data_IF_469690058672
#
_entry.id   IF_469690058672
#
_cell.length_a   1.000
_cell.length_b   1.000
_cell.length_c   1.000
_cell.angle_alpha   90.00
_cell.angle_beta   90.00
_cell.angle_gamma   90.00
#
_symmetry.space_group_name_H-M   'P 1'
#
loop_
_entity.id
_entity.type
_entity.pdbx_description
1 polymer ?
#
# COMPACT_ATOMS: atom_id res chain seq x y z
N UNK A 1 59.77 -28.46 8.10
CA UNK A 1 59.67 -29.63 7.05
C UNK A 1 58.51 -29.63 6.30
N UNK A 2 59.04 -29.04 4.77
CA UNK A 2 57.85 -29.91 3.52
C UNK A 2 57.95 -31.21 3.60
N UNK A 3 56.60 -31.60 3.34
CA UNK A 3 56.37 -32.63 3.02
C UNK A 3 55.58 -32.37 1.72
N UNK A 4 55.67 -32.82 0.51
CA UNK A 4 55.19 -33.09 -0.88
C UNK A 4 54.32 -34.29 -1.09
N UNK A 5 53.57 -33.82 -1.79
CA UNK A 5 52.53 -34.60 -2.20
C UNK A 5 52.74 -36.14 -3.22
N UNK A 6 52.31 -37.32 -2.46
CA UNK A 6 51.53 -37.77 -3.79
C UNK A 6 50.45 -39.25 -3.17
N UNK A 7 49.42 -38.34 -4.18
CA UNK A 7 48.30 -39.62 -4.21
C UNK A 7 47.94 -39.72 -5.95
N UNK A 8 48.20 -40.93 -6.17
CA UNK A 8 47.96 -41.23 -7.08
C UNK A 8 46.32 -41.52 -7.71
N UNK A 9 46.46 -40.65 -9.11
CA UNK A 9 45.10 -40.86 -9.35
C UNK A 9 44.97 -42.30 -10.63
N UNK A 10 44.03 -42.95 -9.83
CA UNK A 10 43.55 -44.49 -10.63
C UNK A 10 42.16 -43.62 -10.52
N UNK A 11 41.81 -44.28 -12.04
CA UNK A 11 40.69 -44.19 -12.86
C UNK A 11 39.10 -44.44 -12.03
N UNK A 12 38.10 -43.92 -12.32
CA UNK A 12 36.86 -44.45 -11.95
C UNK A 12 36.29 -43.84 -10.81
N UNK A 13 35.17 -42.90 -11.10
CA UNK A 13 33.52 -42.80 -10.46
C UNK A 13 33.78 -42.45 -8.84
N UNK A 14 34.21 -41.07 -8.17
CA UNK A 14 33.23 -40.56 -7.36
C UNK A 14 33.39 -38.84 -7.76
N UNK A 15 31.80 -38.95 -7.64
CA UNK A 15 30.91 -37.84 -7.60
C UNK A 15 31.66 -36.21 -7.35
N UNK A 16 31.79 -35.69 -8.11
CA UNK A 16 32.23 -34.16 -7.92
C UNK A 16 31.45 -33.51 -6.65
N UNK A 17 32.03 -33.71 -5.39
CA UNK A 17 31.38 -33.16 -4.22
C UNK A 17 32.16 -31.60 -4.20
N UNK A 18 30.76 -30.87 -4.47
CA UNK A 18 30.71 -29.77 -4.62
C UNK A 18 30.99 -29.15 -3.22
N UNK A 19 32.01 -28.50 -3.35
CA UNK A 19 32.91 -27.68 -2.14
C UNK A 19 31.84 -27.35 -0.99
N UNK A 20 31.25 -27.69 -0.35
CA UNK A 20 30.16 -27.09 0.96
C UNK A 20 30.43 -26.38 1.79
N UNK A 21 31.44 -25.47 1.32
CA UNK A 21 32.59 -24.18 2.36
C UNK A 21 31.26 -23.07 2.07
N UNK A 22 30.66 -22.83 1.68
CA UNK A 22 29.94 -21.24 1.82
C UNK A 22 29.31 -21.00 3.49
N UNK A 23 29.62 -20.01 4.36
CA UNK A 23 28.83 -19.75 5.22
C UNK A 23 27.42 -19.53 4.88
N UNK A 24 26.62 -20.37 5.73
CA UNK A 24 25.00 -19.90 4.86
C UNK A 24 25.09 -18.39 5.36
N UNK A 25 25.11 -17.50 4.15
CA UNK A 25 25.37 -15.94 4.13
C UNK A 25 23.42 -15.73 5.17
N UNK A 26 23.50 -14.30 5.12
CA UNK A 26 22.29 -14.15 5.90
C UNK A 26 21.59 -13.35 4.28
N UNK A 27 20.99 -14.11 3.77
CA UNK A 27 20.81 -13.10 2.51
C UNK A 27 19.34 -12.71 2.65
N UNK A 28 18.79 -11.49 1.94
CA UNK A 28 17.47 -10.76 2.26
C UNK A 28 16.91 -11.40 1.22
N UNK A 29 15.05 -11.30 1.47
CA UNK A 29 14.60 -11.85 0.17
C UNK A 29 14.38 -11.27 -0.91
N UNK A 30 13.91 -12.00 -2.10
CA UNK A 30 13.52 -11.51 -3.11
C UNK A 30 12.98 -10.10 -3.87
N UNK A 31 13.18 -9.08 -4.35
CA UNK A 31 12.68 -7.83 -4.83
C UNK A 31 11.08 -8.17 -5.08
N UNK A 32 9.54 -7.72 -4.91
CA UNK A 32 8.72 -8.17 -4.65
C UNK A 32 7.81 -6.46 -5.13
N UNK A 33 6.67 -6.55 -6.06
CA UNK A 33 5.96 -5.43 -6.31
C UNK A 33 4.82 -5.56 -5.22
N UNK A 34 3.94 -3.98 -4.87
CA UNK A 34 2.92 -3.54 -4.31
C UNK A 34 1.74 -4.11 -5.58
N UNK A 35 0.34 -4.35 -5.84
CA UNK A 35 -0.37 -4.72 -6.03
C UNK A 35 -1.84 -4.08 -5.59
N UNK A 36 -2.34 -3.82 -4.69
CA UNK A 36 -3.48 -3.06 -4.44
C UNK A 36 -3.30 -2.50 -3.23
N UNK A 37 -3.57 -1.50 -2.59
CA UNK A 37 -4.27 -0.19 -3.57
C UNK A 37 -3.57 0.09 -4.66
N UNK A 38 -3.82 0.49 -6.54
CA UNK A 38 -3.28 0.60 -7.26
C UNK A 38 -2.44 1.86 -7.16
N UNK A 39 -1.91 2.31 -7.96
CA UNK A 39 -0.99 3.55 -8.14
C UNK A 39 -1.59 4.71 -8.46
N UNK A 40 -2.18 5.70 -7.65
CA UNK A 40 -2.56 6.68 -8.31
C UNK A 40 -4.72 6.38 -7.71
N UNK A 41 -4.93 5.06 -7.27
CA UNK A 41 -5.70 4.75 -7.12
C UNK A 41 -6.90 5.64 -6.19
N UNK A 42 -8.13 6.55 -6.40
CA UNK A 42 -9.08 6.53 -5.30
C UNK A 42 -10.34 5.97 -4.47
N UNK A 43 -10.07 5.61 -3.56
CA UNK A 43 -11.44 4.85 -3.07
C UNK A 43 -12.10 5.43 -2.06
N UNK A 44 -13.46 5.07 -1.94
CA UNK A 44 -14.11 5.45 -0.91
C UNK A 44 -14.31 3.81 0.01
N UNK A 45 -14.10 2.36 0.24
CA UNK A 45 -14.72 1.53 0.02
C UNK A 45 -13.44 1.01 1.28
N UNK A 46 -14.02 0.07 1.99
CA UNK A 46 -12.52 -0.79 2.60
C UNK A 46 -11.21 -0.43 1.73
N UNK A 47 -10.01 -0.89 2.76
CA UNK A 47 -8.87 -0.79 2.58
C UNK A 47 -8.16 -1.74 2.04
N UNK A 48 -8.10 -2.53 1.35
CA UNK A 48 -7.56 -3.96 1.94
C UNK A 48 -6.05 -3.70 0.27
N UNK A 49 -4.56 -3.80 1.31
CA UNK A 49 -3.55 -4.11 1.22
C UNK A 49 -3.37 -5.44 0.56
N UNK A 50 -2.37 -5.48 -0.83
CA UNK A 50 -2.05 -7.02 -1.10
C UNK A 50 -0.77 -6.27 -2.22
N UNK A 51 0.31 -7.28 -1.79
CA UNK A 51 1.61 -7.55 -2.12
C UNK A 51 1.58 -8.55 -2.66
N UNK A 52 2.96 -8.66 -3.66
CA UNK A 52 3.28 -10.30 -3.94
C UNK A 52 4.29 -10.94 -2.79
N UNK A 53 3.81 -12.32 -2.84
CA UNK A 53 4.45 -12.89 -1.77
C UNK A 53 6.04 -13.14 -2.75
N UNK A 54 7.18 -12.96 -1.66
CA UNK A 54 8.34 -13.33 -1.81
C UNK A 54 8.95 -14.65 -0.98
N UNK A 55 10.43 -14.93 -1.85
CA UNK A 55 11.02 -15.93 -1.14
C UNK A 55 12.63 -15.61 -0.67
N UNK A 56 12.92 -16.38 0.24
CA UNK A 56 14.73 -16.22 0.31
C UNK A 56 15.41 -17.08 -0.64
N UNK A 57 16.67 -16.60 -1.23
CA UNK A 57 17.13 -17.98 -1.74
C UNK A 57 17.57 -19.18 -0.89
N UNK A 58 17.26 -18.95 0.80
CA UNK A 58 17.81 -19.64 2.38
C UNK A 58 16.15 -20.17 2.33
N UNK A 59 15.93 -21.48 1.51
CA UNK A 59 14.36 -22.12 1.37
C UNK A 59 13.69 -22.26 2.82
N UNK A 60 14.96 -22.52 4.02
CA UNK A 60 14.31 -22.71 4.99
C UNK A 60 13.93 -21.53 6.27
N UNK A 61 14.56 -19.82 5.28
CA UNK A 61 13.98 -19.31 5.87
C UNK A 61 12.31 -18.66 6.19
N UNK A 62 11.87 -18.17 7.23
CA UNK A 62 10.44 -17.55 7.14
C UNK A 62 10.23 -16.14 6.83
N UNK A 63 9.66 -15.58 6.02
CA UNK A 63 9.06 -14.66 5.61
C UNK A 63 8.39 -13.81 6.36
N UNK A 64 8.51 -12.85 6.92
CA UNK A 64 7.47 -11.37 7.49
C UNK A 64 7.51 -10.58 6.56
N UNK A 65 6.51 -9.42 7.13
CA UNK A 65 6.40 -8.33 6.45
C UNK A 65 5.86 -7.29 7.35
N UNK A 66 6.34 -6.13 6.85
CA UNK A 66 5.62 -5.08 7.37
C UNK A 66 5.34 -4.03 6.88
N UNK A 67 3.86 -3.33 7.25
CA UNK A 67 3.23 -2.52 6.08
C UNK A 67 3.39 -0.67 6.65
N UNK A 68 3.76 -0.48 5.79
CA UNK A 68 4.54 1.09 6.25
C UNK A 68 3.42 1.85 5.63
N UNK A 69 2.63 2.51 6.06
CA UNK A 69 1.51 3.84 5.54
C UNK A 69 2.48 5.45 6.36
N UNK A 70 2.08 6.38 5.58
CA UNK A 70 2.20 7.86 5.63
C UNK A 70 1.30 8.65 4.89
N UNK A 71 0.93 9.83 5.57
CA UNK A 71 0.58 10.47 4.71
C UNK A 71 1.26 11.71 4.10
N UNK A 72 2.66 11.58 4.26
CA UNK A 72 3.72 12.43 3.83
C UNK A 72 4.27 11.57 2.61
N UNK A 73 4.74 12.30 1.67
CA UNK A 73 5.34 11.72 0.41
C UNK A 73 6.79 11.28 1.19
N UNK A 74 7.90 10.35 0.56
CA UNK A 74 8.78 9.93 1.40
C UNK A 74 9.18 9.14 2.28
N UNK A 75 8.23 9.57 3.51
CA UNK A 75 8.29 8.87 4.92
C UNK A 75 9.15 9.81 5.52
N UNK A 76 8.86 11.28 5.35
CA UNK A 76 9.75 12.00 6.34
C UNK A 76 8.99 13.03 6.84
N UNK A 77 8.43 13.13 8.18
CA UNK A 77 9.08 12.08 9.49
C UNK A 77 8.73 10.82 8.74
N UNK A 78 9.47 9.50 9.19
CA UNK A 78 8.69 7.91 9.19
C UNK A 78 7.09 7.49 9.05
N UNK A 79 7.28 6.76 8.66
CA UNK A 79 6.15 5.98 8.56
C UNK A 79 4.71 6.81 10.05
N UNK A 80 3.53 7.05 9.13
CA UNK A 80 2.71 7.51 10.46
C UNK A 80 2.34 6.28 10.83
N UNK A 81 2.14 5.47 10.42
CA UNK A 81 1.43 3.64 10.91
C UNK A 81 2.21 2.39 10.30
N UNK A 82 2.46 1.89 10.87
CA UNK A 82 2.93 0.75 10.64
C UNK A 82 2.53 -0.50 10.79
N UNK A 83 2.36 -2.07 10.46
CA UNK A 83 1.41 -2.98 10.75
C UNK A 83 2.58 -4.16 10.61
N UNK A 84 3.81 -4.31 12.03
CA UNK A 84 4.39 -5.36 11.49
C UNK A 84 4.35 -6.75 11.75
N UNK A 85 5.05 -7.97 11.34
CA UNK A 85 5.34 -8.83 11.44
C UNK A 85 4.16 -10.21 10.80
N UNK A 86 3.79 -9.20 9.92
CA UNK A 86 2.46 -10.10 9.20
C UNK A 86 3.07 -11.65 8.46
N UNK A 87 2.15 -12.52 8.55
CA UNK A 87 2.42 -13.82 7.56
C UNK A 87 2.02 -13.94 6.71
N UNK A 88 0.99 -12.58 6.16
CA UNK A 88 0.09 -12.89 4.89
C UNK A 88 0.87 -11.63 3.51
N UNK A 89 0.47 -11.81 2.24
CA UNK A 89 0.66 -10.88 1.70
C UNK A 89 -0.63 -9.99 1.42
N UNK A 90 -1.02 -9.68 2.51
CA UNK A 90 -2.63 -9.01 2.48
C UNK A 90 -2.97 -8.30 3.81
N UNK A 91 -3.41 -7.18 3.92
CA UNK A 91 -3.68 -6.37 5.33
C UNK A 91 -4.87 -5.76 4.97
N UNK A 92 -6.08 -5.53 5.67
CA UNK A 92 -7.37 -4.46 6.02
C UNK A 92 -7.50 -4.09 6.91
N UNK A 93 -7.29 -2.36 6.42
CA UNK A 93 -7.10 -1.67 7.42
C UNK A 93 -8.76 -0.46 7.41
N UNK A 94 -8.95 0.73 8.07
CA UNK A 94 -9.44 1.37 8.08
C UNK A 94 -8.76 3.03 8.07
N UNK A 95 -9.40 3.65 7.43
CA UNK A 95 -8.34 4.68 6.84
C UNK A 95 -9.08 5.88 7.76
N UNK A 96 -8.62 7.13 8.05
CA UNK A 96 -9.25 8.69 7.67
C UNK A 96 -8.91 8.70 5.93
N UNK A 97 -9.88 10.09 5.77
CA UNK A 97 -10.02 10.68 4.24
C UNK A 97 -8.54 11.36 4.42
N UNK A 98 -7.64 11.07 3.91
CA UNK A 98 -6.04 11.09 3.24
C UNK A 98 -5.69 11.14 1.87
N UNK A 99 -4.81 11.33 1.66
CA UNK A 99 -3.63 10.53 0.95
C UNK A 99 -3.00 9.39 1.52
N UNK A 100 -2.34 8.75 1.17
CA UNK A 100 -1.48 7.32 1.66
C UNK A 100 -0.61 7.26 0.41
N UNK A 101 0.23 7.42 1.16
CA UNK A 101 1.55 6.76 0.81
C UNK A 101 2.08 4.99 1.51
N UNK A 102 2.34 3.92 0.40
CA UNK A 102 2.72 2.75 1.63
C UNK A 102 3.52 2.17 0.93
N UNK A 103 4.01 1.58 1.60
CA UNK A 103 5.25 0.16 1.23
C UNK A 103 5.35 -0.87 2.36
N UNK A 104 6.04 -2.03 1.56
CA UNK A 104 6.16 -3.35 2.54
C UNK A 104 7.44 -3.67 2.49
N UNK A 105 8.12 -3.67 3.77
CA UNK A 105 9.43 -4.43 3.94
C UNK A 105 8.82 -6.09 4.23
N UNK A 106 9.78 -6.37 3.47
CA UNK A 106 9.62 -8.13 3.90
C UNK A 106 11.02 -8.74 4.58
N UNK A 107 11.18 -9.76 5.63
CA UNK A 107 12.53 -9.34 6.21
C UNK A 107 12.52 -10.92 6.38
N UNK A 108 13.27 -11.85 6.86
CA UNK A 108 13.83 -13.04 7.20
C UNK A 108 13.64 -13.48 8.98
N UNK A 109 13.97 -14.22 9.27
CA UNK A 109 14.57 -14.79 10.48
C UNK A 109 15.79 -14.36 11.29
N UNK A 110 16.49 -13.61 10.49
CA UNK A 110 18.06 -13.68 10.66
C UNK A 110 18.11 -11.52 10.74
N UNK A 111 17.15 -10.85 9.62
CA UNK A 111 16.68 -9.66 10.20
C UNK A 111 17.33 -9.71 8.33
N UNK A 112 17.85 -9.94 7.39
CA UNK A 112 17.89 -10.05 6.45
C UNK A 112 16.23 -9.26 5.47
N UNK A 113 16.87 -7.88 4.96
CA UNK A 113 15.16 -7.06 4.45
C UNK A 113 15.46 -6.64 2.98
N UNK A 114 14.34 -6.64 2.64
CA UNK A 114 13.93 -6.40 1.41
C UNK A 114 12.79 -5.13 1.01
N UNK A 115 12.77 -4.28 0.80
CA UNK A 115 11.76 -3.51 0.29
C UNK A 115 11.07 -3.04 -0.83
N UNK A 116 9.70 -3.15 -0.76
CA UNK A 116 8.89 -3.48 -2.21
C UNK A 116 9.26 -2.64 -3.19
N UNK A 117 9.39 -2.87 -4.49
CA UNK A 117 9.76 -2.50 -5.67
C UNK A 117 9.57 -0.96 -5.82
N UNK A 118 8.58 -0.51 -5.37
CA UNK A 118 7.81 0.25 -5.84
C UNK A 118 8.24 1.47 -4.73
N UNK A 119 8.76 3.22 -4.69
CA UNK A 119 9.53 4.44 -4.23
C UNK A 119 8.09 5.23 -3.84
N UNK A 120 7.17 5.56 -4.65
CA UNK A 120 6.50 6.65 -4.91
C UNK A 120 4.96 5.77 -4.53
N UNK A 121 4.32 5.15 -4.65
CA UNK A 121 3.19 4.66 -4.46
C UNK A 121 2.30 5.31 -3.46
N UNK A 122 1.48 5.38 -4.01
CA UNK A 122 -0.24 5.89 -3.18
C UNK A 122 -1.55 5.84 -3.89
N UNK A 123 -2.32 6.05 -2.59
CA UNK A 123 -3.80 5.84 -3.05
C UNK A 123 -4.18 7.67 -2.13
N UNK A 124 -5.85 7.66 -2.81
CA UNK A 124 -6.36 8.86 -1.76
C UNK A 124 -8.02 7.74 -1.36
N UNK A 125 -8.13 7.44 0.12
CA UNK A 125 -9.24 7.29 0.82
C UNK A 125 -10.22 8.38 0.77
N UNK A 126 -11.64 8.27 0.15
CA UNK A 126 -11.78 9.59 0.52
C UNK A 126 -13.95 9.37 0.70
N UNK A 127 -13.69 9.63 1.23
CA UNK A 127 -15.58 9.93 1.83
C UNK A 127 -16.40 10.72 0.86
N UNK A 128 -17.54 9.61 0.20
CA UNK A 128 -18.02 10.52 -0.93
C UNK A 128 -19.30 11.66 -0.25
N UNK A 129 -18.92 12.48 -0.57
CA UNK A 129 -20.17 13.99 0.12
C UNK A 129 -18.90 14.83 0.98
N UNK A 130 -17.92 14.27 1.06
CA UNK A 130 -17.04 15.05 2.22
C UNK A 130 -15.72 15.87 1.01
N UNK A 131 -16.26 16.83 0.66
CA UNK A 131 -15.90 17.74 -0.24
C UNK A 131 -14.52 18.47 0.41
N UNK A 132 -14.49 18.48 1.15
CA UNK A 132 -14.10 19.52 2.14
C UNK A 132 -12.73 18.32 2.77
N UNK A 133 -12.54 17.44 2.72
CA UNK A 133 -11.60 16.45 3.59
C UNK A 133 -11.53 16.19 4.96
N UNK A 134 -12.51 16.67 5.84
CA UNK A 134 -12.52 17.03 6.95
C UNK A 134 -12.57 15.78 7.93
N UNK A 135 -13.38 14.59 7.35
CA UNK A 135 -13.97 13.80 7.33
C UNK A 135 -15.40 13.53 8.32
N UNK A 136 -16.18 14.67 7.76
CA UNK A 136 -17.49 14.62 7.93
C UNK A 136 -18.04 15.17 6.77
N UNK A 137 -19.31 14.40 6.86
CA UNK A 137 -20.53 15.35 5.71
C UNK A 137 -21.57 16.12 6.21
N UNK A 138 -21.48 17.23 5.67
CA UNK A 138 -21.87 18.52 6.55
C UNK A 138 -22.41 19.56 5.89
N UNK A 139 -22.52 21.05 6.32
CA UNK A 139 -23.34 22.09 5.58
C UNK A 139 -22.12 22.90 4.81
N UNK A 140 -20.88 22.35 5.46
CA UNK A 140 -19.51 23.06 4.59
C UNK A 140 -19.14 22.26 3.49
N UNK A 141 -19.43 20.88 3.44
CA UNK A 141 -19.52 20.24 1.91
C UNK A 141 -20.30 20.85 0.84
N UNK A 142 -21.65 21.02 1.27
CA UNK A 142 -22.93 21.92 0.70
C UNK A 142 -22.10 23.06 0.10
N UNK A 143 -21.73 24.03 0.88
CA UNK A 143 -21.11 24.83 0.54
C UNK A 143 -19.90 25.39 -0.37
N UNK A 144 -19.10 24.61 -0.10
CA UNK A 144 -18.01 23.92 -1.12
C UNK A 144 -18.33 23.46 -2.54
N UNK A 145 -19.07 22.71 -2.64
CA UNK A 145 -20.30 22.25 -4.11
C UNK A 145 -20.44 23.40 -4.77
N UNK A 146 -20.93 24.80 -3.97
CA UNK A 146 -21.67 25.64 -4.38
C UNK A 146 -20.77 26.57 -5.00
N UNK A 147 -19.50 26.83 -4.28
CA UNK A 147 -18.51 27.80 -4.60
C UNK A 147 -17.69 26.85 -5.65
N UNK A 148 -17.71 25.97 -6.22
CA UNK A 148 -16.96 25.12 -7.07
C UNK A 148 -17.85 25.62 -8.63
N UNK A 149 -19.50 25.36 -8.40
CA UNK A 149 -20.23 25.28 -9.66
C UNK A 149 -20.16 26.80 -9.48
N UNK A 150 -20.46 27.71 -9.04
CA UNK A 150 -21.36 29.31 -9.24
C UNK A 150 -20.16 30.16 -8.94
N UNK A 151 -18.85 29.71 -8.40
CA UNK A 151 -18.04 30.85 -7.88
C UNK A 151 -17.03 30.86 -7.99
N UNK A 152 -16.27 29.65 -8.83
CA UNK A 152 -15.07 29.58 -9.33
C UNK A 152 -14.20 28.89 -8.39
N UNK A 153 -14.73 28.12 -7.39
CA UNK A 153 -13.93 27.85 -6.52
C UNK A 153 -13.32 26.59 -6.98
N UNK A 154 -12.09 25.53 -5.97
CA UNK A 154 -11.44 24.77 -6.53
C UNK A 154 -12.68 23.73 -6.89
N UNK A 155 -12.15 22.47 -8.08
CA UNK A 155 -12.85 21.09 -7.98
C UNK A 155 -12.43 20.50 -7.01
N UNK A 156 -13.65 19.67 -6.36
CA UNK A 156 -13.37 18.57 -5.70
C UNK A 156 -11.95 17.31 -5.89
N UNK A 157 -11.52 17.28 -5.04
CA UNK A 157 -10.38 16.24 -4.93
C UNK A 157 -10.11 14.80 -3.93
N UNK A 158 -10.60 14.35 -4.34
CA UNK A 158 -10.74 13.80 -6.00
C UNK A 158 -12.40 14.14 -6.29
N UNK A 159 -12.50 14.14 -7.75
CA UNK A 159 -13.21 14.42 -7.98
C UNK A 159 -14.61 13.84 -7.67
N UNK A 160 -14.66 12.23 -7.42
CA UNK A 160 -15.69 11.57 -6.72
C UNK A 160 -16.23 11.60 -5.47
N UNK A 161 -15.67 12.63 -4.57
CA UNK A 161 -16.03 12.88 -3.67
C UNK A 161 -17.10 13.81 -3.52
N UNK A 162 -17.23 14.53 -4.84
CA UNK A 162 -18.07 15.35 -4.98
C UNK A 162 -19.37 15.14 -5.74
N UNK A 163 -18.94 14.29 -6.37
CA UNK A 163 -20.46 12.69 -7.59
C UNK A 163 -21.20 12.04 -6.45
N UNK A 164 -22.29 12.88 -5.58
CA UNK A 164 -22.37 12.44 -4.69
C UNK A 164 -23.75 10.90 -4.91
N UNK A 165 -24.14 11.57 -6.03
CA UNK A 165 -25.38 11.03 -6.52
C UNK A 165 -24.61 9.69 -7.02
N UNK A 166 -23.41 9.38 -8.16
CA UNK A 166 -23.18 8.44 -8.73
C UNK A 166 -22.83 8.44 -9.80
N UNK A 167 -23.34 9.41 -10.36
CA UNK A 167 -23.99 9.53 -11.59
C UNK A 167 -22.88 9.78 -13.04
N UNK A 168 -21.56 10.22 -12.25
CA UNK A 168 -20.55 10.50 -13.04
C UNK A 168 -20.39 11.73 -13.26
N UNK A 169 -21.18 12.69 -12.84
CA UNK A 169 -20.97 14.03 -12.59
C UNK A 169 -20.58 14.91 -11.62
N UNK A 170 -20.17 16.13 -11.90
CA UNK A 170 -20.28 16.85 -10.41
C UNK A 170 -21.20 18.41 -10.68
N UNK A 171 -21.88 18.18 -10.27
CA UNK A 171 -23.13 19.30 -10.91
C UNK A 171 -24.04 19.79 -9.67
N UNK A 172 -25.29 20.31 -10.10
CA UNK A 172 -26.17 20.69 -9.53
C UNK A 172 -27.12 19.77 -8.20
N UNK A 173 -27.23 18.75 -9.36
CA UNK A 173 -27.69 17.28 -8.42
C UNK A 173 -27.08 16.69 -7.45
N UNK A 174 -25.65 16.63 -7.19
CA UNK A 174 -25.11 16.30 -6.41
C UNK A 174 -25.20 17.47 -4.88
N UNK A 175 -25.08 18.48 -5.38
CA UNK A 175 -26.15 19.40 -4.68
C UNK A 175 -27.48 19.31 -3.38
N UNK A 176 -28.26 19.17 -4.72
CA UNK A 176 -29.55 18.58 -4.12
C UNK A 176 -29.51 16.94 -3.39
N UNK A 177 -28.84 16.15 -4.29
CA UNK A 177 -28.90 14.71 -3.18
C UNK A 177 -28.39 15.45 -1.91
N UNK A 178 -27.10 16.08 -1.61
CA UNK A 178 -26.51 15.87 -0.56
C UNK A 178 -27.35 16.56 1.10
N UNK A 179 -28.50 18.05 0.68
CA UNK A 179 -29.07 18.52 1.11
C UNK A 179 -30.71 17.84 1.72
N UNK A 180 -30.78 16.78 0.74
CA UNK A 180 -32.25 15.48 0.78
C UNK A 180 -31.08 14.74 2.08
N UNK A 181 -29.97 14.34 1.62
CA UNK A 181 -29.44 13.30 2.82
C UNK A 181 -29.44 14.21 4.52
N UNK A 182 -28.58 15.34 4.40
CA UNK A 182 -28.61 16.14 5.64
C UNK A 182 -30.21 16.48 6.11
N UNK A 183 -30.66 16.86 5.73
CA UNK A 183 -31.92 17.56 5.90
C UNK A 183 -33.13 16.83 5.93
N UNK A 184 -33.44 16.00 4.94
CA UNK A 184 -34.64 15.53 4.58
C UNK A 184 -35.04 13.81 4.34
N UNK A 185 -34.35 13.36 5.15
CA UNK A 185 -34.00 11.66 5.04
C UNK A 185 -33.75 11.44 4.00
N UNK A 186 -33.28 11.73 2.83
CA UNK A 186 -32.61 10.95 1.74
C UNK A 186 -31.50 10.15 1.97
N UNK A 187 -31.56 9.07 1.10
CA UNK A 187 -30.41 8.19 1.56
C UNK A 187 -28.67 8.54 1.57
N UNK A 188 -28.22 7.73 2.15
CA UNK A 188 -26.62 8.46 1.84
C UNK A 188 -26.09 7.66 0.89
N UNK A 189 -24.68 8.54 0.34
CA UNK A 189 -24.50 8.92 -0.48
C UNK A 189 -24.22 7.85 -0.97
N UNK A 190 -23.94 7.12 -2.13
CA UNK A 190 -23.17 5.48 -2.64
C UNK A 190 -21.43 5.37 -1.87
N UNK A 191 -21.28 4.30 -1.58
CA UNK A 191 -20.45 3.51 -1.64
C UNK A 191 -19.50 3.68 -2.83
#
# INVERSE_FOLDING_TARGET
DLDLAVANYHSDDVSVLMNLTQVPGNFPPYPFPLLSPADVETTSSIVEFHWAQTQDVNLSDQIRYDLHLSTVPGFDPDSTDVYDSLTCSQFTDTLSVDRYYWKVRAYDNWGAETWSDQTTWHFIYFIRGDVTGDGTVDVGDVVFLVNYLYRGGDAPDPVAAGDINCDGVVDVGDVVYLVNYLYRGGSPPCD
#
